data_IF_439509418399
#
_entry.id   IF_439509418399
#
_cell.length_a   1.000
_cell.length_b   1.000
_cell.length_c   1.000
_cell.angle_alpha   90.00
_cell.angle_beta   90.00
_cell.angle_gamma   90.00
#
_symmetry.space_group_name_H-M   'P 1'
#
loop_
_entity.id
_entity.type
_entity.pdbx_description
1 polymer ?
#
# COMPACT_ATOMS: atom_id res chain seq x y z
N UNK A 1 -12.17 -22.18 -2.26
CA UNK A 1 -12.01 -21.49 -3.39
C UNK A 1 -12.44 -20.24 -3.37
N UNK A 2 -13.95 -19.55 -2.55
CA UNK A 2 -14.48 -18.38 -2.75
C UNK A 2 -13.82 -16.94 -2.52
N UNK A 3 -12.75 -17.25 -1.43
CA UNK A 3 -11.97 -16.43 -0.94
C UNK A 3 -10.76 -16.02 -1.70
N UNK A 4 -10.63 -17.10 -2.46
CA UNK A 4 -9.22 -16.69 -3.25
C UNK A 4 -9.84 -15.71 -4.53
N UNK A 5 -10.72 -16.03 -5.22
CA UNK A 5 -11.62 -15.31 -5.92
C UNK A 5 -11.78 -14.19 -5.47
N UNK A 6 -11.99 -13.79 -4.44
CA UNK A 6 -12.79 -12.56 -4.32
C UNK A 6 -11.06 -11.70 -3.94
N UNK A 7 -10.25 -12.11 -3.51
CA UNK A 7 -8.87 -11.91 -3.56
C UNK A 7 -8.52 -11.48 -5.04
N UNK A 8 -8.48 -12.12 -5.78
CA UNK A 8 -8.02 -12.47 -7.01
C UNK A 8 -8.90 -10.83 -7.77
N UNK A 9 -10.16 -10.67 -7.64
CA UNK A 9 -11.02 -9.44 -8.27
C UNK A 9 -10.89 -8.25 -7.38
N UNK A 10 -10.39 -8.29 -6.29
CA UNK A 10 -9.68 -7.55 -5.73
C UNK A 10 -8.44 -6.76 -6.20
N UNK A 11 -7.65 -7.36 -6.84
CA UNK A 11 -5.99 -7.21 -7.36
C UNK A 11 -6.40 -6.66 -8.44
N UNK A 12 -6.90 -6.96 -9.43
CA UNK A 12 -8.06 -6.68 -10.74
C UNK A 12 -8.22 -5.23 -10.76
N UNK A 13 -9.14 -5.10 -9.42
CA UNK A 13 -9.90 -3.67 -9.57
C UNK A 13 -8.57 -2.40 -9.02
N UNK A 14 -7.59 -2.92 -8.23
CA UNK A 14 -6.17 -1.76 -7.98
C UNK A 14 -5.65 -1.92 -8.91
N UNK A 15 -5.32 -2.78 -9.82
CA UNK A 15 -4.35 -2.77 -11.39
C UNK A 15 -4.26 -1.81 -11.73
N UNK A 16 -5.45 -0.93 -12.36
CA UNK A 16 -5.28 0.07 -12.88
C UNK A 16 -5.23 1.12 -12.72
N UNK A 17 -5.20 1.58 -10.80
CA UNK A 17 -4.35 2.25 -10.20
C UNK A 17 -2.96 2.43 -9.76
N UNK A 18 -2.33 0.99 -10.45
CA UNK A 18 -1.34 1.11 -10.13
C UNK A 18 -1.11 0.19 -8.88
N UNK A 19 -1.99 -0.06 -8.11
CA UNK A 19 -1.38 -1.11 -6.84
C UNK A 19 -2.02 -2.22 -7.10
N UNK A 20 -1.10 -3.42 -6.36
CA UNK A 20 -1.25 -4.73 -6.62
C UNK A 20 -1.55 -5.42 -5.35
N UNK A 21 -2.18 -6.01 -5.26
CA UNK A 21 -2.76 -7.06 -4.22
C UNK A 21 -2.84 -8.25 -3.68
N UNK A 22 -2.17 -8.73 -2.64
CA UNK A 22 -1.53 -10.25 -2.70
C UNK A 22 -2.35 -10.65 -1.22
N UNK A 23 -2.43 -11.61 -1.36
CA UNK A 23 -3.31 -12.24 -0.27
C UNK A 23 -1.86 -12.98 0.10
N UNK A 24 -1.86 -12.84 1.08
CA UNK A 24 -0.38 -13.20 2.35
C UNK A 24 -0.51 -14.15 3.82
N UNK A 25 -2.10 -13.99 3.67
CA UNK A 25 -2.49 -15.12 5.12
C UNK A 25 -4.00 -15.06 4.88
N UNK A 26 -4.33 -16.04 5.47
CA UNK A 26 -5.77 -16.45 5.54
C UNK A 26 -6.33 -17.20 6.91
N UNK A 27 -7.36 -16.76 7.65
CA UNK A 27 -7.40 -17.73 8.63
C UNK A 27 -8.81 -17.62 8.86
N UNK A 28 -9.40 -19.08 8.97
CA UNK A 28 -10.77 -19.29 8.97
C UNK A 28 -11.00 -19.64 10.52
N UNK A 29 -11.71 -18.90 10.90
CA UNK A 29 -12.70 -19.07 12.45
C UNK A 29 -13.84 -20.52 12.45
N UNK A 30 -13.38 -21.90 11.88
CA UNK A 30 -14.23 -22.74 11.50
C UNK A 30 -14.47 -23.18 12.49
N UNK A 31 -14.31 -23.32 13.81
CA UNK A 31 -14.44 -23.61 15.47
C UNK A 31 -15.51 -22.39 16.02
N UNK A 32 -15.01 -21.02 16.07
CA UNK A 32 -15.49 -20.07 17.02
C UNK A 32 -14.35 -19.14 16.55
N UNK A 33 -15.46 -17.99 16.88
CA UNK A 33 -15.11 -16.77 16.43
C UNK A 33 -14.27 -16.16 17.41
N UNK A 34 -13.08 -15.58 16.70
CA UNK A 34 -11.93 -14.95 17.76
C UNK A 34 -12.80 -13.85 18.38
N UNK A 35 -13.70 -12.82 17.94
CA UNK A 35 -13.93 -12.04 18.56
C UNK A 35 -15.16 -12.07 18.30
N UNK A 36 -16.08 -11.76 19.20
CA UNK A 36 -17.73 -11.32 19.12
C UNK A 36 -18.27 -10.35 17.53
N UNK A 37 -18.57 -11.29 16.68
CA UNK A 37 -19.63 -10.21 15.44
C UNK A 37 -20.79 -9.43 16.45
N UNK A 38 -20.54 -8.77 16.44
CA UNK A 38 -22.14 -7.65 16.17
C UNK A 38 -22.65 -6.99 14.64
N UNK A 39 -23.73 -6.66 14.93
CA UNK A 39 -24.56 -6.44 13.59
C UNK A 39 -23.90 -4.79 13.72
N UNK A 40 -23.63 -4.31 14.58
CA UNK A 40 -23.50 -2.96 14.39
C UNK A 40 -21.46 -3.30 14.07
N UNK A 41 -21.30 -2.50 12.51
CA UNK A 41 -20.34 -2.60 12.28
C UNK A 41 -18.93 -2.16 12.93
N UNK A 42 -18.99 -0.77 13.30
CA UNK A 42 -18.03 -0.40 14.24
C UNK A 42 -17.45 -1.21 15.98
N UNK A 43 -18.40 -1.56 16.18
CA UNK A 43 -18.06 -2.19 17.21
C UNK A 43 -17.16 -3.52 16.36
N UNK A 44 -17.97 -4.31 15.58
CA UNK A 44 -16.87 -5.28 15.01
C UNK A 44 -15.56 -4.89 14.42
N UNK A 45 -15.39 -3.84 13.56
CA UNK A 45 -14.48 -3.40 13.41
C UNK A 45 -13.46 -2.91 14.29
N UNK A 46 -13.90 -2.43 15.94
CA UNK A 46 -13.21 -1.95 16.74
C UNK A 46 -12.20 -3.18 17.32
N UNK A 47 -13.31 -4.17 17.29
CA UNK A 47 -12.78 -5.49 18.12
C UNK A 47 -11.66 -6.55 17.15
N UNK A 48 -12.16 -6.68 15.66
CA UNK A 48 -11.76 -6.89 14.93
C UNK A 48 -9.72 -6.43 14.83
N UNK A 49 -9.87 -4.97 14.48
CA UNK A 49 -8.87 -4.57 15.00
C UNK A 49 -7.65 -4.48 16.06
N UNK A 50 -8.32 -5.03 17.03
CA UNK A 50 -7.72 -5.13 18.27
C UNK A 50 -6.75 -6.59 18.49
N UNK A 51 -7.43 -7.55 17.84
CA UNK A 51 -7.43 -9.14 17.49
C UNK A 51 -6.31 -8.84 16.59
N UNK A 52 -6.68 -8.16 15.75
CA UNK A 52 -5.16 -7.98 14.40
C UNK A 52 -4.24 -7.49 15.34
N UNK A 53 -3.86 -6.82 16.03
CA UNK A 53 -2.98 -5.87 16.44
C UNK A 53 -2.47 -7.47 17.38
N UNK A 54 -3.09 -8.31 18.83
CA UNK A 54 -2.87 -8.85 19.48
C UNK A 54 -2.09 -10.20 18.68
N UNK A 55 -2.91 -10.96 17.79
CA UNK A 55 -3.19 -11.84 17.57
C UNK A 55 -2.48 -12.13 16.25
N UNK A 56 -2.67 -11.51 15.20
CA UNK A 56 -2.45 -11.49 13.81
C UNK A 56 -1.36 -11.22 13.11
N UNK A 57 -0.76 -10.21 13.71
CA UNK A 57 0.06 -9.23 13.26
C UNK A 57 1.53 -9.85 13.56
N UNK A 58 1.68 -10.63 15.17
CA UNK A 58 2.88 -11.00 16.00
C UNK A 58 3.32 -12.30 15.09
N UNK A 59 2.03 -13.30 13.96
CA UNK A 59 2.28 -14.42 13.22
C UNK A 59 2.38 -14.30 12.08
N UNK A 60 1.68 -13.38 11.41
CA UNK A 60 1.37 -13.22 9.90
C UNK A 60 2.08 -11.33 9.60
N UNK A 61 3.06 -10.97 9.00
CA UNK A 61 3.16 -9.99 8.59
C UNK A 61 2.50 -9.83 7.15
N UNK A 62 1.82 -8.70 7.43
CA UNK A 62 1.06 -8.18 6.29
C UNK A 62 0.98 -6.79 6.57
N UNK A 63 0.28 -6.19 5.53
CA UNK A 63 -0.23 -4.51 5.59
C UNK A 63 -1.36 -4.32 6.32
N UNK A 64 -2.31 -4.96 5.74
CA UNK A 64 -3.34 -4.77 5.47
C UNK A 64 -4.47 -6.27 6.31
N UNK A 65 -5.72 -6.11 7.08
CA UNK A 65 -6.33 -7.18 7.16
C UNK A 65 -7.97 -7.04 6.79
N UNK A 66 -8.85 -7.81 6.39
CA UNK A 66 -10.08 -7.67 5.42
C UNK A 66 -10.69 -8.65 6.38
N UNK A 67 -11.52 -8.23 7.56
CA UNK A 67 -12.69 -9.09 7.99
C UNK A 67 -13.76 -9.29 7.07
N UNK A 68 -14.48 -10.42 6.94
CA UNK A 68 -15.71 -11.25 5.81
C UNK A 68 -16.47 -12.31 6.96
N UNK A 69 -17.68 -11.29 6.90
CA UNK A 69 -18.35 -12.00 7.93
C UNK A 69 -19.94 -12.28 7.23
N UNK A 70 -20.28 -13.64 8.19
CA UNK A 70 -21.67 -13.80 7.68
C UNK A 70 -23.10 -13.36 7.85
N UNK A 71 -22.92 -12.46 9.17
CA UNK A 71 -23.65 -11.27 9.71
C UNK A 71 -24.37 -10.46 9.05
N UNK A 72 -25.64 -10.06 9.07
CA UNK A 72 -25.83 -8.53 8.38
C UNK A 72 -26.10 -7.91 9.38
N UNK A 73 -25.28 -6.74 8.88
CA UNK A 73 -24.60 -5.17 9.54
C UNK A 73 -26.04 -4.37 9.41
N UNK A 74 -26.17 -3.68 10.77
CA UNK A 74 -27.62 -2.94 10.58
C UNK A 74 -27.34 -1.69 9.96
N UNK A 75 -28.70 -1.64 8.98
CA UNK A 75 -28.92 -0.56 7.56
C UNK A 75 -28.89 -1.03 6.54
N UNK A 76 -28.16 -0.20 5.90
CA UNK A 76 -27.68 -0.36 4.42
C UNK A 76 -25.85 -0.52 4.54
N UNK A 77 -25.32 -1.27 5.53
CA UNK A 77 -23.94 -0.91 5.43
C UNK A 77 -23.42 -2.33 5.14
N UNK A 78 -22.53 -2.85 4.19
CA UNK A 78 -22.36 -3.69 3.80
C UNK A 78 -20.61 -3.90 4.36
N UNK A 79 -19.83 -2.76 4.14
CA UNK A 79 -18.63 -2.79 4.70
C UNK A 79 -18.25 -1.09 5.90
N UNK A 80 -16.98 -1.80 6.32
CA UNK A 80 -16.79 -0.25 7.40
C UNK A 80 -15.25 -0.72 7.70
N UNK A 81 -14.42 0.69 7.27
CA UNK A 81 -12.86 0.66 7.57
C UNK A 81 -12.30 2.21 8.05
N UNK A 82 -11.35 2.13 8.40
CA UNK A 82 -11.02 3.64 9.15
C UNK A 82 -10.32 4.20 7.74
N UNK A 83 -10.53 5.35 7.23
CA UNK A 83 -9.47 6.21 6.71
C UNK A 83 -8.50 6.63 6.92
N UNK A 84 -7.85 6.87 5.79
CA UNK A 84 -6.15 6.85 6.43
C UNK A 84 -5.45 5.97 7.06
N UNK A 85 -5.64 4.66 6.96
CA UNK A 85 -5.16 3.75 8.35
C UNK A 85 -4.59 2.59 7.87
N UNK A 86 -3.78 2.66 6.28
CA UNK A 86 -2.85 1.41 5.91
C UNK A 86 -1.30 1.88 6.59
N UNK A 87 -0.64 0.70 6.65
CA UNK A 87 0.14 0.01 7.12
C UNK A 87 -0.03 1.20 8.78
N UNK A 88 -0.91 1.73 9.88
CA UNK A 88 -0.57 1.74 10.80
C UNK A 88 -1.47 0.32 11.56
N UNK A 89 -1.26 0.43 12.83
CA UNK A 89 -2.08 -0.28 13.92
C UNK A 89 -4.00 -0.61 13.37
N UNK A 90 -4.07 0.11 13.12
CA UNK A 90 -5.25 0.28 12.43
C UNK A 90 -6.17 -0.15 10.65
N UNK A 91 -5.14 -0.70 10.24
CA UNK A 91 -5.05 -1.34 9.05
C UNK A 91 -5.86 -2.30 8.76
N UNK A 92 -7.33 -2.13 8.46
CA UNK A 92 -8.09 -3.15 8.36
C UNK A 92 -9.62 -2.57 7.99
N UNK A 93 -10.29 -3.50 7.95
CA UNK A 93 -11.77 -3.33 7.76
C UNK A 93 -12.84 -4.41 7.91
N UNK A 94 -13.72 -4.28 7.94
CA UNK A 94 -14.88 -5.51 7.99
C UNK A 94 -15.94 -5.46 6.92
N UNK A 95 -16.02 -6.39 6.49
CA UNK A 95 -17.14 -6.75 5.25
C UNK A 95 -18.08 -7.86 5.15
N UNK A 96 -19.51 -7.81 4.73
CA UNK A 96 -20.33 -8.35 4.57
C UNK A 96 -19.95 -9.47 3.52
N UNK A 97 -20.17 -10.71 3.91
CA UNK A 97 -20.65 -11.64 2.49
C UNK A 97 -21.69 -11.82 1.70
N UNK A 98 -22.32 -10.09 1.45
CA UNK A 98 -23.57 -9.73 1.32
C UNK A 98 -24.50 -10.17 0.01
N UNK A 99 -23.52 -11.15 -1.09
CA UNK A 99 -23.56 -11.45 -2.02
C UNK A 99 -23.03 -12.66 -2.69
N UNK A 100 -24.05 -14.21 -3.54
CA UNK A 100 -23.13 -15.28 -3.46
C UNK A 100 -22.33 -14.88 -5.02
N UNK A 101 -21.86 -13.49 -5.59
CA UNK A 101 -21.28 -13.48 -6.76
C UNK A 101 -19.83 -13.02 -5.83
N UNK A 102 -18.67 -13.41 -5.84
CA UNK A 102 -17.44 -12.95 -5.81
C UNK A 102 -17.34 -11.37 -5.90
N UNK A 103 -17.47 -11.19 -7.07
CA UNK A 103 -17.31 -9.57 -7.05
C UNK A 103 -18.08 -8.62 -6.49
N UNK A 104 -19.14 -8.74 -5.78
CA UNK A 104 -19.52 -8.02 -5.33
C UNK A 104 -19.25 -7.55 -3.54
N UNK A 105 -19.17 -8.94 -3.06
CA UNK A 105 -18.02 -8.58 -2.02
C UNK A 105 -16.32 -8.08 -1.75
N UNK A 106 -15.73 -8.41 -3.28
CA UNK A 106 -14.17 -7.81 -3.72
C UNK A 106 -14.57 -6.39 -3.88
N UNK A 107 -15.61 -5.77 -4.36
CA UNK A 107 -15.88 -4.25 -4.53
C UNK A 107 -15.99 -3.78 -3.38
N UNK A 108 -17.07 -4.75 -2.46
CA UNK A 108 -17.37 -4.39 -0.95
C UNK A 108 -15.25 -4.10 -0.13
N UNK A 109 -14.72 -5.13 -0.85
CA UNK A 109 -13.34 -4.63 -0.20
C UNK A 109 -12.34 -3.43 -0.92
N UNK A 110 -12.66 -3.57 -2.21
CA UNK A 110 -12.02 -2.63 -2.54
C UNK A 110 -12.37 -1.56 -2.11
N UNK A 111 -13.76 -0.81 -2.00
CA UNK A 111 -14.23 0.55 -1.37
C UNK A 111 -13.63 0.66 -0.55
N UNK A 112 -14.00 -0.75 1.13
CA UNK A 112 -13.16 -0.57 2.23
C UNK A 112 -11.27 -0.11 2.11
N UNK A 113 -10.76 -1.02 1.45
CA UNK A 113 -9.63 -0.61 1.46
C UNK A 113 -9.08 0.38 0.74
N UNK A 114 -9.61 1.13 0.28
CA UNK A 114 -10.00 2.50 -0.74
C UNK A 114 -9.74 3.75 0.54
N UNK A 115 -10.72 3.58 1.49
CA UNK A 115 -11.11 4.22 3.03
C UNK A 115 -9.63 4.67 3.36
N UNK A 116 -8.91 2.90 3.71
CA UNK A 116 -7.82 2.56 4.47
C UNK A 116 -6.59 3.21 3.39
N UNK A 117 -6.50 3.48 2.34
CA UNK A 117 -5.62 4.57 1.56
C UNK A 117 -6.46 5.92 1.36
N UNK A 118 -6.68 6.13 2.36
CA UNK A 118 -7.12 7.89 2.19
C UNK A 118 -8.11 8.44 1.43
N UNK A 119 -9.11 7.25 0.44
CA UNK A 119 -10.50 7.67 -0.42
C UNK A 119 -11.24 7.87 0.54
N UNK A 120 -11.99 8.92 -0.04
CA UNK A 120 -13.64 9.41 0.25
C UNK A 120 -13.91 9.05 -0.77
N UNK A 121 -15.68 8.81 -0.58
CA UNK A 121 -16.54 8.90 -1.28
C UNK A 121 -16.70 9.83 -2.45
N UNK A 122 -17.01 8.98 -3.31
CA UNK A 122 -17.24 10.04 -5.20
C UNK A 122 -18.31 11.08 -4.90
N UNK A 123 -18.09 12.05 -5.51
CA UNK A 123 -18.88 13.13 -5.60
C UNK A 123 -19.68 13.39 -6.46
N UNK A 124 -20.44 14.31 -7.34
CA UNK A 124 -21.20 14.20 -8.32
C UNK A 124 -20.30 15.09 -9.77
N UNK A 125 -18.84 15.80 -9.11
CA UNK A 125 -18.12 15.82 -9.66
C UNK A 125 -16.95 15.17 -10.22
N UNK A 126 -16.90 13.97 -9.88
CA UNK A 126 -16.38 12.85 -9.88
C UNK A 126 -15.97 12.32 -11.26
N UNK A 127 -15.06 11.46 -12.28
CA UNK A 127 -15.37 11.13 -13.17
C UNK A 127 -15.53 9.72 -13.28
N UNK A 128 -15.77 8.87 -13.77
CA UNK A 128 -16.11 7.37 -13.26
C UNK A 128 -16.58 6.68 -14.75
N UNK A 129 -15.31 6.15 -15.38
CA UNK A 129 -14.60 5.82 -17.29
C UNK A 129 -15.73 6.95 -17.60
N UNK A 130 -16.27 6.95 -18.75
CA UNK A 130 -16.37 8.00 -19.35
C UNK A 130 -17.87 8.97 -19.06
N UNK A 131 -18.14 8.67 -17.65
CA UNK A 131 -18.57 9.67 -17.23
C UNK A 131 -18.79 10.74 -15.81
N UNK A 132 -19.00 11.87 -15.96
CA UNK A 132 -19.22 12.62 -14.48
C UNK A 132 -20.31 12.09 -13.50
N UNK A 133 -20.04 11.31 -12.55
CA UNK A 133 -21.34 10.60 -11.68
C UNK A 133 -20.33 10.07 -10.52
N UNK A 134 -21.41 10.08 -9.49
CA UNK A 134 -21.08 9.58 -8.00
C UNK A 134 -21.12 8.32 -8.20
N UNK A 135 -21.40 7.93 -8.87
CA UNK A 135 -21.83 6.10 -8.96
C UNK A 135 -21.72 5.27 -9.85
N UNK A 136 -21.52 4.10 -9.86
CA UNK A 136 -21.16 3.52 -10.36
C UNK A 136 -19.65 3.12 -10.67
N UNK A 137 -18.66 3.78 -9.80
CA UNK A 137 -17.36 3.59 -9.19
C UNK A 137 -16.69 2.82 -7.77
N UNK A 138 -15.92 2.34 -7.12
CA UNK A 138 -15.49 1.87 -6.41
C UNK A 138 -15.57 2.63 -5.06
N UNK A 139 -15.31 4.06 -5.02
CA UNK A 139 -15.79 4.20 -3.93
C UNK A 139 -17.19 5.21 -3.98
N UNK A 140 -18.18 4.93 -4.49
CA UNK A 140 -19.74 4.98 -4.29
C UNK A 140 -20.22 5.15 -3.07
N UNK A 141 -21.15 6.02 -2.71
CA UNK A 141 -21.09 6.13 -1.33
C UNK A 141 -22.03 4.52 -1.22
N UNK A 142 -23.00 4.11 -2.20
CA UNK A 142 -23.88 3.22 -1.60
C UNK A 142 -23.55 1.82 -2.78
N UNK A 143 -23.70 0.65 -2.74
CA UNK A 143 -23.12 -0.46 -3.86
C UNK A 143 -24.64 -0.32 -4.75
N UNK A 144 -24.21 -0.66 -6.34
CA UNK A 144 -25.17 -0.23 -7.01
C UNK A 144 -25.86 -1.65 -7.55
N UNK A 145 -26.84 -2.32 -8.02
CA UNK A 145 -26.84 -3.28 -9.18
C UNK A 145 -25.82 -4.04 -9.55
N UNK A 146 -24.91 -3.21 -10.17
CA UNK A 146 -24.11 -3.65 -11.49
C UNK A 146 -22.58 -3.14 -10.43
N UNK A 147 -21.83 -4.31 -10.36
CA UNK A 147 -20.80 -3.90 -9.31
C UNK A 147 -19.48 -2.81 -10.29
N UNK A 148 -18.95 -1.97 -9.47
CA UNK A 148 -18.30 -0.90 -10.20
C UNK A 148 -16.99 -2.14 -10.52
N UNK A 149 -16.20 -1.73 -11.71
CA UNK A 149 -14.77 -1.74 -11.78
C UNK A 149 -13.66 -0.75 -12.24
N UNK A 150 -14.18 0.53 -11.65
CA UNK A 150 -13.34 0.99 -12.13
C UNK A 150 -13.02 2.42 -10.81
N UNK A 151 -12.21 2.82 -10.35
CA UNK A 151 -12.19 4.07 -9.89
C UNK A 151 -12.15 5.21 -10.39
N UNK A 152 -12.92 6.42 -9.62
CA UNK A 152 -12.98 7.60 -9.97
C UNK A 152 -12.00 8.56 -10.59
N UNK A 153 -11.47 9.64 -10.78
CA UNK A 153 -10.40 10.73 -11.05
C UNK A 153 -10.43 10.93 -9.97
N UNK A 154 -11.11 11.03 -8.98
CA UNK A 154 -10.85 11.77 -7.72
C UNK A 154 -10.52 10.69 -6.91
N UNK A 155 -10.79 9.68 -6.72
CA UNK A 155 -10.14 8.41 -6.05
C UNK A 155 -8.68 8.16 -6.45
N UNK A 156 -8.50 8.26 -8.21
CA UNK A 156 -7.08 8.27 -8.44
C UNK A 156 -5.99 9.42 -7.90
N UNK A 157 -6.74 10.68 -7.90
CA UNK A 157 -6.61 11.35 -7.35
C UNK A 157 -5.43 11.95 -5.90
N UNK A 158 -7.02 11.48 -5.19
CA UNK A 158 -6.67 11.66 -3.87
C UNK A 158 -5.79 10.32 -3.29
N UNK A 159 -5.90 9.06 -4.07
CA UNK A 159 -4.63 8.04 -3.90
C UNK A 159 -3.61 8.23 -4.35
N UNK A 160 -2.76 8.82 -5.20
CA UNK A 160 -1.80 10.03 -5.94
C UNK A 160 -1.32 10.33 -4.53
N UNK A 161 -2.18 11.38 -4.06
CA UNK A 161 -2.15 12.28 -3.00
C UNK A 161 -1.27 11.77 -1.78
N UNK A 162 -2.11 10.50 -1.28
CA UNK A 162 -1.58 9.73 -0.01
C UNK A 162 -0.57 9.05 -0.21
N UNK A 163 -0.21 8.40 -1.59
CA UNK A 163 1.08 7.77 -1.97
C UNK A 163 2.35 8.84 -1.70
N UNK A 164 2.13 10.29 -2.31
CA UNK A 164 3.28 11.19 -2.36
C UNK A 164 3.40 11.82 -0.68
N UNK A 165 2.31 11.88 0.28
CA UNK A 165 2.98 12.75 1.34
C UNK A 165 2.34 11.75 2.41
N UNK A 166 1.68 10.95 2.39
CA UNK A 166 2.44 9.66 4.01
C UNK A 166 3.26 8.57 3.42
N UNK A 167 3.72 8.41 2.21
CA UNK A 167 4.67 7.69 2.02
C UNK A 167 4.67 6.20 2.80
N UNK A 168 3.66 5.03 2.57
CA UNK A 168 3.56 4.39 3.85
C UNK A 168 4.47 2.98 3.52
N UNK A 169 5.78 3.39 3.99
CA UNK A 169 7.03 2.48 3.91
C UNK A 169 6.09 1.04 3.49
N UNK A 170 5.29 0.06 4.25
CA UNK A 170 4.88 -0.92 4.32
C UNK A 170 4.56 -1.55 2.69
N UNK A 171 3.78 -0.84 2.01
CA UNK A 171 3.51 -0.77 0.30
C UNK A 171 5.00 -1.05 -0.70
N UNK A 172 6.16 -0.85 -0.11
CA UNK A 172 7.00 -1.02 -0.89
C UNK A 172 8.34 -2.23 -0.84
N UNK A 173 7.91 -3.03 -0.03
CA UNK A 173 8.92 -3.79 0.16
C UNK A 173 7.64 -5.26 -0.82
N UNK A 174 8.32 -6.05 -1.62
CA UNK A 174 7.64 -6.53 -2.35
C UNK A 174 7.78 -8.44 -0.97
N UNK A 175 6.35 -8.50 -1.38
CA UNK A 175 6.24 -9.82 -0.70
C UNK A 175 6.86 -10.96 -1.16
N UNK A 176 7.31 -11.80 0.20
CA UNK A 176 7.88 -13.44 0.00
C UNK A 176 6.82 -14.46 -1.26
N UNK A 177 7.08 -14.70 -2.20
CA UNK A 177 6.29 -15.71 -3.15
C UNK A 177 6.73 -16.70 -2.75
N UNK A 178 6.98 -17.56 -1.56
CA UNK A 178 6.86 -18.61 -0.85
C UNK A 178 5.56 -18.88 -0.43
N UNK A 179 4.63 -18.20 0.22
CA UNK A 179 3.41 -18.28 1.00
C UNK A 179 2.36 -17.00 0.33
N UNK A 180 2.37 -17.20 -1.25
CA UNK A 180 1.18 -17.10 -1.99
C UNK A 180 0.28 -18.55 -1.90
N UNK A 181 -0.99 -18.04 -1.15
CA UNK A 181 -2.24 -18.71 -1.15
C UNK A 181 -3.00 -18.79 -2.30
N UNK A 182 -3.15 -20.21 -2.65
CA UNK A 182 -3.26 -20.98 -3.97
C UNK A 182 -2.52 -21.38 -5.26
N UNK A 183 -1.16 -20.91 -4.98
CA UNK A 183 0.36 -21.23 -5.56
C UNK A 183 0.32 -20.47 -6.62
N UNK A 184 1.37 -20.60 -7.71
CA UNK A 184 1.88 -19.95 -8.48
C UNK A 184 1.05 -19.74 -9.71
N UNK A 185 0.51 -18.47 -10.17
CA UNK A 185 -0.25 -18.20 -11.09
C UNK A 185 0.35 -16.81 -12.41
N UNK A 186 0.40 -17.52 -12.97
CA UNK A 186 1.39 -16.97 -13.89
C UNK A 186 0.68 -15.86 -14.92
N UNK A 187 0.89 -14.44 -15.17
CA UNK A 187 0.18 -13.08 -15.32
C UNK A 187 -0.52 -12.73 -14.46
N UNK A 188 -0.53 -13.19 -13.12
CA UNK A 188 -0.21 -11.86 -11.50
C UNK A 188 1.01 -10.94 -11.51
N UNK A 189 1.54 -10.82 -12.38
CA UNK A 189 2.81 -9.81 -12.39
C UNK A 189 3.51 -9.86 -11.03
N UNK A 190 2.96 -11.14 -10.39
CA UNK A 190 3.93 -11.52 -9.31
C UNK A 190 5.63 -12.98 -9.87
N UNK A 191 6.63 -12.52 -9.29
CA UNK A 191 7.66 -13.49 -9.92
C UNK A 191 7.14 -14.40 -8.98
N UNK A 192 6.59 -15.67 -8.95
CA UNK A 192 6.48 -16.99 -7.84
C UNK A 192 6.99 -18.00 -8.48
N UNK A 193 7.45 -18.90 -7.33
CA UNK A 193 8.29 -20.25 -7.54
C UNK A 193 7.84 -20.84 -8.67
N UNK A 194 9.03 -21.14 -10.00
CA UNK A 194 8.65 -21.91 -11.22
C UNK A 194 8.77 -21.41 -12.64
N UNK A 195 8.10 -19.69 -12.18
CA UNK A 195 8.48 -18.49 -13.28
C UNK A 195 9.67 -18.18 -13.27
N UNK A 196 9.70 -17.33 -14.59
CA UNK A 196 11.45 -16.65 -14.77
C UNK A 196 11.21 -15.19 -14.89
N UNK A 197 10.09 -14.43 -15.15
CA UNK A 197 9.10 -13.45 -14.81
C UNK A 197 7.41 -13.58 -15.18
N UNK A 198 7.29 -12.59 -14.30
CA UNK A 198 5.64 -12.12 -14.81
C UNK A 198 5.77 -10.62 -14.78
N UNK A 199 5.30 -10.34 -16.53
CA UNK A 199 4.52 -9.03 -16.25
C UNK A 199 3.08 -8.72 -16.73
N UNK A 200 2.24 -9.57 -16.35
CA UNK A 200 1.03 -9.70 -16.12
C UNK A 200 0.18 -10.52 -17.07
N UNK A 201 -1.25 -9.51 -17.10
CA UNK A 201 -1.64 -10.54 -18.68
C UNK A 201 -1.12 -10.13 -19.88
N UNK A 202 -1.56 -11.06 -21.21
CA UNK A 202 -1.06 -11.02 -22.20
C UNK A 202 -1.21 -9.29 -23.14
N UNK A 203 -2.61 -8.52 -22.29
CA UNK A 203 -3.13 -7.38 -22.76
C UNK A 203 -2.19 -6.51 -22.60
N UNK A 204 -1.51 -6.69 -20.84
CA UNK A 204 -0.84 -5.56 -19.83
C UNK A 204 0.53 -6.00 -19.81
N UNK A 205 1.08 -6.78 -20.60
CA UNK A 205 2.38 -7.22 -20.70
C UNK A 205 3.28 -6.24 -21.51
N UNK A 206 3.79 -5.37 -21.53
CA UNK A 206 4.80 -4.71 -22.41
C UNK A 206 6.09 -4.70 -22.41
N UNK A 207 6.73 -6.03 -21.08
CA UNK A 207 7.93 -6.77 -21.40
C UNK A 207 8.43 -7.70 -22.51
N UNK A 208 9.40 -6.60 -23.17
CA UNK A 208 10.30 -7.30 -24.44
C UNK A 208 10.73 -8.74 -23.73
N UNK A 209 11.01 -8.64 -22.63
CA UNK A 209 11.94 -9.55 -22.19
C UNK A 209 11.56 -11.12 -21.63
N UNK A 210 10.30 -10.86 -21.30
CA UNK A 210 8.95 -12.24 -20.75
C UNK A 210 7.69 -12.43 -21.41
N UNK A 211 7.79 -13.68 -21.92
CA UNK A 211 6.82 -14.15 -22.22
C UNK A 211 5.75 -14.50 -21.57
N UNK A 212 3.92 -13.30 -21.39
CA UNK A 212 3.40 -13.13 -20.78
C UNK A 212 2.65 -14.66 -20.97
N UNK A 213 2.30 -15.24 -21.76
CA UNK A 213 1.67 -17.07 -21.80
C UNK A 213 2.33 -17.92 -21.04
N UNK A 214 3.81 -17.58 -21.26
CA UNK A 214 4.01 -19.36 -20.16
C UNK A 214 4.64 -18.44 -18.73
N UNK A 215 4.99 -16.92 -18.86
CA UNK A 215 6.31 -16.65 -17.75
C UNK A 215 7.40 -16.96 -17.65
N UNK A 216 8.19 -17.23 -18.60
CA UNK A 216 9.24 -17.47 -18.72
C UNK A 216 10.19 -16.49 -19.69
N UNK A 217 11.24 -15.99 -19.82
CA UNK A 217 12.10 -15.55 -20.30
C UNK A 217 11.84 -16.02 -22.02
N UNK A 218 12.00 -14.47 -22.60
CA UNK A 218 12.23 -14.88 -24.15
C UNK A 218 13.77 -14.97 -24.40
N UNK A 219 13.84 -15.63 -25.63
CA UNK A 219 15.10 -15.66 -26.00
C UNK A 219 16.30 -14.83 -25.98
N UNK A 220 17.55 -15.00 -25.36
CA UNK A 220 18.71 -14.34 -24.91
C UNK A 220 18.38 -13.79 -23.98
N UNK A 221 16.80 -13.52 -23.26
CA UNK A 221 16.88 -12.60 -22.08
C UNK A 221 18.21 -13.24 -20.58
N UNK A 222 18.24 -12.93 -20.28
CA UNK A 222 18.54 -13.09 -18.36
C UNK A 222 17.85 -12.84 -17.38
N UNK A 223 17.32 -11.62 -17.83
CA UNK A 223 16.27 -11.21 -16.83
C UNK A 223 15.21 -10.59 -17.52
N UNK A 224 14.39 -10.01 -16.67
CA UNK A 224 13.01 -9.54 -17.25
C UNK A 224 12.76 -8.38 -16.32
N UNK A 225 12.93 -8.30 -15.28
CA UNK A 225 12.48 -7.37 -13.65
C UNK A 225 13.85 -7.30 -13.12
N UNK A 226 13.50 -6.08 -12.06
CA UNK A 226 14.24 -5.64 -10.78
C UNK A 226 15.57 -4.63 -11.35
N UNK A 227 15.93 -3.85 -10.41
CA UNK A 227 16.71 -2.59 -10.67
C UNK A 227 17.90 -2.97 -11.16
N UNK A 228 18.54 -4.42 -11.11
CA UNK A 228 19.72 -4.80 -11.74
C UNK A 228 19.33 -5.59 -13.07
N UNK A 229 18.36 -5.26 -13.53
CA UNK A 229 18.10 -5.35 -15.45
C UNK A 229 18.16 -4.09 -15.79
N UNK A 230 19.20 -4.76 -17.19
CA UNK A 230 18.50 -3.47 -18.33
C UNK A 230 18.58 -3.96 -19.41
N UNK A 231 17.87 -3.71 -20.51
CA UNK A 231 17.69 -4.22 -22.02
C UNK A 231 17.61 -5.92 -21.73
N UNK A 232 16.90 -6.29 -20.67
CA UNK A 232 17.03 -8.27 -20.48
C UNK A 232 18.03 -8.70 -20.01
N UNK A 233 19.55 -7.58 -19.93
CA UNK A 233 20.81 -8.14 -19.06
C UNK A 233 20.80 -7.79 -18.34
N UNK A 234 21.62 -8.34 -17.50
CA UNK A 234 21.87 -8.27 -16.20
C UNK A 234 22.99 -6.85 -16.04
N UNK A 235 22.82 -5.92 -15.64
CA UNK A 235 23.41 -5.15 -15.36
C UNK A 235 24.81 -5.44 -14.72
N UNK A 236 26.20 -5.14 -15.25
CA UNK A 236 27.33 -5.69 -14.73
C UNK A 236 27.75 -5.36 -13.02
N UNK A 237 28.64 -6.05 -12.65
CA UNK A 237 29.05 -6.07 -11.54
C UNK A 237 29.31 -4.42 -10.80
N UNK A 238 29.12 -3.86 -9.62
CA UNK A 238 29.51 -2.41 -9.43
C UNK A 238 28.51 -1.24 -10.04
N UNK A 239 27.28 -1.70 -10.60
CA UNK A 239 26.69 -1.17 -11.02
C UNK A 239 25.84 -0.63 -9.78
N UNK A 240 25.49 0.80 -10.03
CA UNK A 240 23.87 1.47 -8.89
C UNK A 240 22.92 1.12 -9.22
N UNK A 241 22.30 0.23 -8.09
CA UNK A 241 21.34 -0.18 -8.02
C UNK A 241 19.86 0.70 -7.53
N UNK A 242 20.71 1.06 -6.01
CA UNK A 242 19.63 1.90 -5.37
C UNK A 242 20.55 2.92 -4.88
N UNK A 243 20.66 4.79 -5.12
CA UNK A 243 21.31 5.16 -4.66
C UNK A 243 21.27 5.64 -3.27
N UNK A 244 22.03 6.33 -2.59
CA UNK A 244 21.81 6.70 -1.13
C UNK A 244 21.12 7.44 -1.17
N UNK A 245 20.22 7.65 0.14
CA UNK A 245 18.83 8.65 -0.15
C UNK A 245 19.38 9.93 0.66
N UNK A 246 20.54 9.45 1.66
CA UNK A 246 20.79 10.71 2.96
C UNK A 246 21.95 9.83 3.16
N UNK A 247 22.46 10.74 4.26
CA UNK A 247 23.45 10.56 4.93
C UNK A 247 24.12 9.04 5.80
N UNK A 248 22.86 8.75 6.13
CA UNK A 248 22.18 7.45 7.24
C UNK A 248 21.98 6.35 6.59
N UNK A 249 22.53 6.49 4.65
CA UNK A 249 21.75 5.13 3.52
C UNK A 249 22.92 4.73 3.16
N UNK A 250 23.09 3.74 2.86
CA UNK A 250 24.34 3.10 2.11
C UNK A 250 23.52 3.29 0.38
N UNK A 251 24.40 2.76 -0.35
CA UNK A 251 24.06 2.99 -2.01
C UNK A 251 24.25 1.42 -1.92
N UNK A 252 23.41 0.90 -2.95
CA UNK A 252 23.66 -0.99 -2.88
C UNK A 252 24.04 -1.22 -5.08
N UNK A 253 24.57 -2.32 -4.63
CA UNK A 253 25.25 -2.24 -6.30
C UNK A 253 25.09 -3.77 -6.94
N UNK A 254 24.93 -3.84 -8.28
CA UNK A 254 24.79 -4.85 -8.85
C UNK A 254 25.86 -6.10 -8.56
N UNK A 255 25.60 -7.16 -8.67
CA UNK A 255 26.46 -8.54 -8.53
C UNK A 255 26.71 -8.77 -9.93
N UNK A 256 25.95 -8.50 -10.68
CA UNK A 256 26.25 -9.04 -12.04
C UNK A 256 25.84 -10.60 -12.45
N UNK A 257 24.95 -11.24 -11.19
CA UNK A 257 24.72 -12.50 -11.10
C UNK A 257 23.19 -12.18 -10.91
N UNK A 258 22.49 -11.35 -10.42
CA UNK A 258 20.95 -11.41 -10.25
C UNK A 258 20.79 -10.27 -10.39
N UNK A 259 19.54 -9.87 -11.12
CA UNK A 259 18.77 -9.00 -11.44
C UNK A 259 18.36 -7.90 -10.56
N UNK A 260 17.78 -8.71 -8.84
CA UNK A 260 17.42 -7.57 -8.05
C UNK A 260 18.78 -6.81 -6.97
N UNK A 261 18.34 -6.07 -7.20
CA UNK A 261 18.89 -5.16 -6.18
C UNK A 261 19.14 -5.51 -4.60
N UNK A 262 20.54 -5.94 -4.41
CA UNK A 262 21.05 -6.12 -2.86
C UNK A 262 20.01 -5.47 -1.64
N UNK A 263 19.43 -6.35 -0.66
CA UNK A 263 18.71 -5.76 0.33
C UNK A 263 19.14 -4.51 0.73
N UNK A 264 18.35 -3.33 1.45
CA UNK A 264 18.83 -2.28 1.63
C UNK A 264 19.48 -2.07 3.05
N UNK A 265 20.66 -1.77 2.92
CA UNK A 265 21.74 -1.21 3.83
C UNK A 265 22.03 0.40 4.16
N UNK A 266 22.34 0.50 5.65
CA UNK A 266 21.84 1.22 6.50
C UNK A 266 23.41 2.07 7.21
N UNK A 267 23.81 3.25 7.48
CA UNK A 267 24.70 3.55 8.12
C UNK A 267 24.28 2.79 9.58
N UNK A 268 25.14 2.68 10.71
CA UNK A 268 25.09 2.34 12.01
C UNK A 268 24.29 3.10 12.86
N UNK A 269 23.04 2.57 13.44
CA UNK A 269 22.18 3.27 14.47
C UNK A 269 22.99 3.85 15.41
N UNK A 270 22.51 5.42 15.66
CA UNK A 270 23.19 6.62 16.77
C UNK A 270 24.49 7.01 15.83
N UNK A 271 24.68 6.91 14.69
CA UNK A 271 25.65 7.77 13.82
C UNK A 271 25.10 9.23 14.14
N UNK A 272 25.90 10.51 14.10
CA UNK A 272 25.82 11.32 13.82
C UNK A 272 24.92 12.06 12.57
N UNK A 273 24.38 12.95 12.62
CA UNK A 273 23.64 13.02 10.98
C UNK A 273 22.80 14.81 11.13
N UNK A 274 22.43 15.14 9.99
CA UNK A 274 22.16 16.76 9.85
C UNK A 274 22.91 17.37 10.69
N UNK A 275 24.13 17.35 10.10
CA UNK A 275 25.43 18.21 10.78
C UNK A 275 25.30 17.96 12.79
N UNK A 276 25.25 17.10 13.42
CA UNK A 276 25.16 16.82 14.40
C UNK A 276 23.94 16.77 15.36
N UNK A 277 22.58 17.59 14.63
CA UNK A 277 21.57 18.03 15.01
C UNK A 277 20.84 16.62 15.14
N UNK A 278 21.14 15.34 14.91
CA UNK A 278 20.08 13.87 15.21
C UNK A 278 21.07 13.20 14.97
N UNK A 279 20.42 11.19 15.19
CA UNK A 279 21.38 10.32 15.22
C UNK A 279 20.61 9.24 14.23
N UNK A 280 21.44 8.87 13.30
CA UNK A 280 21.06 7.60 12.07
C UNK A 280 19.99 6.70 13.19
N UNK A 281 18.77 6.48 12.45
CA UNK A 281 17.76 5.02 13.15
C UNK A 281 17.43 4.55 11.57
N UNK A 282 17.74 3.30 11.72
CA UNK A 282 16.94 2.42 10.09
C UNK A 282 17.28 3.40 8.82
N UNK A 283 18.31 3.60 8.34
CA UNK A 283 18.50 4.30 6.80
C UNK A 283 18.40 5.79 7.12
N UNK A 284 17.58 6.43 7.89
CA UNK A 284 16.96 7.51 8.39
C UNK A 284 17.50 8.42 9.44
N UNK A 285 17.76 10.15 9.00
CA UNK A 285 17.92 11.15 10.21
C UNK A 285 16.66 11.32 10.66
N UNK A 286 15.71 10.70 11.16
CA UNK A 286 14.93 11.49 12.18
C UNK A 286 14.80 12.64 12.83
N UNK A 287 14.39 13.85 12.58
CA UNK A 287 13.95 15.23 13.02
C UNK A 287 12.99 15.88 13.87
N UNK A 288 12.65 15.98 14.91
CA UNK A 288 11.35 16.40 15.63
C UNK A 288 10.65 17.43 14.72
N UNK A 289 11.51 18.50 14.21
CA UNK A 289 10.97 19.23 13.32
C UNK A 289 10.38 18.12 12.14
N UNK A 290 10.87 17.54 11.37
CA UNK A 290 10.39 17.08 10.27
C UNK A 290 9.14 16.19 11.03
N UNK A 291 9.54 15.24 11.67
CA UNK A 291 7.86 14.64 12.51
C UNK A 291 7.08 15.51 12.51
N UNK A 292 7.22 17.07 13.39
CA UNK A 292 5.82 17.60 13.45
C UNK A 292 5.08 18.05 12.17
N UNK A 293 5.93 18.57 11.30
CA UNK A 293 5.70 18.61 10.00
C UNK A 293 4.99 17.24 9.17
N UNK A 294 5.10 16.19 9.59
CA UNK A 294 4.23 15.12 8.92
C UNK A 294 3.01 14.75 9.61
N UNK A 295 2.93 15.21 10.79
CA UNK A 295 1.66 15.05 11.86
C UNK A 295 1.07 16.28 11.56
N UNK A 296 1.49 17.33 11.84
CA UNK A 296 0.60 18.74 11.18
C UNK A 296 0.72 19.48 10.49
N UNK A 297 1.28 19.46 9.32
CA UNK A 297 1.53 20.28 8.00
C UNK A 297 2.57 21.02 8.44
N UNK A 298 2.88 21.85 6.86
CA UNK A 298 3.96 22.85 7.08
C UNK A 298 3.88 23.89 7.98
N UNK A 299 4.99 24.40 8.57
CA UNK A 299 5.09 25.66 9.24
C UNK A 299 4.41 25.41 11.04
N UNK A 300 4.52 23.79 11.09
CA UNK A 300 3.93 23.54 12.43
C UNK A 300 5.42 23.54 13.44
N UNK A 301 5.76 23.83 14.33
CA UNK A 301 7.21 23.30 15.29
C UNK A 301 6.11 22.46 16.72
N UNK A 302 6.81 21.91 17.05
CA UNK A 302 6.75 21.69 18.57
C UNK A 302 7.70 21.67 19.62
N UNK A 303 7.24 22.22 20.86
CA UNK A 303 8.49 22.18 21.88
C UNK A 303 7.56 21.36 23.17
N UNK A 304 8.67 20.47 23.60
CA UNK A 304 8.82 19.28 25.06
C UNK A 304 8.87 20.10 26.33
N UNK A 305 7.69 20.18 26.84
CA UNK A 305 7.45 20.87 28.34
C UNK A 305 7.62 19.73 29.12
N UNK A 306 8.78 19.85 30.41
CA UNK A 306 8.61 18.64 31.07
C UNK A 306 7.64 19.45 32.49
N UNK A 307 6.54 18.92 32.88
CA UNK A 307 6.06 19.51 34.01
C UNK A 307 5.97 18.83 35.23
N UNK A 308 6.40 18.60 35.90
CA UNK A 308 5.47 17.30 37.13
C UNK A 308 5.90 15.87 36.71
N UNK A 309 7.53 16.01 35.82
CA UNK A 309 7.55 14.52 35.51
C UNK A 309 7.24 14.29 34.01
N UNK A 310 5.77 14.93 33.59
CA UNK A 310 5.69 14.24 32.39
C UNK A 310 6.30 15.02 31.51
N UNK A 311 5.97 14.56 30.16
CA UNK A 311 6.53 14.94 29.14
C UNK A 311 5.18 15.43 28.30
N UNK A 312 5.20 16.89 28.42
CA UNK A 312 3.68 17.76 27.79
C UNK A 312 4.71 18.25 26.15
N UNK A 313 3.57 17.74 25.26
CA UNK A 313 4.37 17.65 23.65
C UNK A 313 3.15 18.97 23.40
N UNK A 314 3.49 20.48 22.95
CA UNK A 314 3.49 21.51 22.53
C UNK A 314 3.44 22.02 21.35
N UNK A 315 2.37 22.08 20.41
CA UNK A 315 2.79 22.24 18.84
C UNK A 315 2.08 23.10 18.24
N UNK A 316 3.20 24.01 17.58
CA UNK A 316 2.52 25.81 17.46
C UNK A 316 2.49 26.17 16.49
N UNK A 317 2.31 26.95 15.45
CA UNK A 317 2.76 27.56 14.06
C UNK A 317 3.46 28.24 14.56
N UNK A 318 4.86 28.01 13.47
CA UNK A 318 6.64 28.79 13.29
C UNK A 318 5.66 29.94 12.13
N UNK A 319 5.22 31.01 12.69
CA UNK A 319 5.38 32.52 11.95
C UNK A 319 6.76 32.57 11.71
N UNK A 320 7.13 32.37 10.32
CA UNK A 320 8.84 33.08 10.22
C UNK A 320 8.19 34.46 9.39
N UNK A 321 8.65 35.50 10.52
CA UNK A 321 8.91 36.48 9.51
C UNK A 321 9.78 36.99 9.24
N UNK A 322 9.83 36.67 7.87
CA UNK A 322 10.73 37.30 6.85
C UNK A 322 10.06 36.84 5.48
N UNK A 323 9.73 38.29 4.87
CA UNK A 323 9.38 39.13 3.79
C UNK A 323 9.63 38.16 2.17
N UNK A 324 8.31 38.53 1.84
CA UNK A 324 8.06 38.42 0.49
C UNK A 324 8.91 38.32 -0.92
N UNK A 325 9.24 37.37 -1.35
CA UNK A 325 9.45 36.95 -2.57
C UNK A 325 8.76 35.53 -3.37
N UNK A 326 8.07 35.54 -3.91
CA UNK A 326 7.23 34.24 -4.91
C UNK A 326 8.02 34.50 -5.93
N UNK A 327 9.38 33.54 -6.25
CA UNK A 327 9.78 33.04 -7.38
C UNK A 327 9.28 31.73 -7.73
N UNK A 328 7.91 31.48 -8.62
CA UNK A 328 7.84 30.43 -9.34
C UNK A 328 8.73 29.73 -9.86
N UNK A 329 8.87 28.45 -9.29
CA UNK A 329 9.64 27.26 -9.86
C UNK A 329 8.64 25.93 -9.76
N UNK A 330 8.20 25.79 -11.37
CA UNK A 330 7.45 24.72 -11.47
C UNK A 330 8.30 24.03 -11.60
N UNK A 331 9.10 22.95 -10.48
CA UNK A 331 9.26 21.41 -10.06
C UNK A 331 7.87 20.51 -11.29
N UNK A 332 8.18 20.18 -12.62
CA UNK A 332 7.80 19.21 -13.12
C UNK A 332 8.44 17.82 -12.38
N UNK A 333 8.68 17.45 -10.92
CA UNK A 333 8.37 16.18 -10.69
C UNK A 333 7.64 15.05 -11.36
N UNK A 334 8.81 14.11 -12.33
CA UNK A 334 8.57 12.98 -12.73
C UNK A 334 7.15 11.74 -11.93
N UNK A 335 6.04 12.13 -12.22
CA UNK A 335 4.92 11.19 -11.35
C UNK A 335 6.20 9.79 -11.87
N UNK A 336 6.37 9.26 -11.03
CA UNK A 336 7.03 7.91 -11.06
C UNK A 336 5.72 7.02 -10.66
N UNK A 337 5.16 6.49 -11.52
CA UNK A 337 4.17 5.48 -11.09
C UNK A 337 4.94 4.66 -9.99
N UNK A 338 4.71 4.88 -8.74
CA UNK A 338 4.85 3.97 -7.54
C UNK A 338 3.55 3.02 -7.49
N UNK A 339 4.44 1.69 -8.16
CA UNK A 339 3.56 0.78 -8.10
C UNK A 339 3.44 -0.02 -6.68
N UNK A 340 2.56 0.38 -5.73
CA UNK A 340 2.05 -0.40 -4.22
C UNK A 340 1.78 -1.62 -4.58
N UNK A 341 2.60 -2.40 -3.42
CA UNK A 341 1.87 -3.72 -3.03
C UNK A 341 1.42 -3.85 -1.82
N UNK A 342 0.07 -4.21 -1.64
CA UNK A 342 -0.71 -4.43 -0.52
C UNK A 342 -1.17 -5.50 -0.19
N UNK A 343 -0.05 -6.42 0.77
CA UNK A 343 0.09 -7.46 1.11
C UNK A 343 -1.39 -7.64 2.44
N UNK A 344 -2.34 -8.39 2.06
CA UNK A 344 -4.02 -8.38 2.81
C UNK A 344 -3.60 -9.30 2.95
N UNK A 345 -4.53 -9.85 4.30
CA UNK A 345 -4.55 -10.96 4.90
C UNK A 345 -5.96 -11.01 5.33
N UNK A 346 -6.61 -12.01 5.17
CA UNK A 346 -8.07 -12.41 4.80
C UNK A 346 -8.71 -13.48 6.56
#
# INVERSE_FOLDING_TARGET
>A
ARILEIANHVDKLYRPVGIRVMLVGLDIWSYKDQVEVSTNPEVTLARFLEWRQRSLLPRTKHDNAQFITGVDFEGSTVGLANTNAMCTSNSGAVNEDHNSNSIGVASTIAHEMGHNLGLSHDTENCVCGSFTSKKGCIMAESVGIVYPEVFSSCSQQQLSRFLDEVNPACLLDTPSTDRVYGGPVCGNAFLEPGEECDCGTVEECKNPCCNATTCKLNAEAQCAEGECCHNCQLKATGSVCRPKAGECDLAEYCTGLSASCPTDAYTQNGLTCNRGQGYCYNGQCPSRRKHCKRLWGPGKACISILLYGTVFLYCYCECLMTHIFMSHFYYLKPIFQTHGVVKIAL
#
